data_IF_726512275597
#
_entry.id   IF_726512275597
#
_cell.length_a   1.000
_cell.length_b   1.000
_cell.length_c   1.000
_cell.angle_alpha   90.00
_cell.angle_beta   90.00
_cell.angle_gamma   90.00
#
_symmetry.space_group_name_H-M   'P 1'
#
loop_
_entity.id
_entity.type
_entity.pdbx_description
1 polymer ?
#
# COMPACT_ATOMS: atom_id res chain seq x y z
N UNK A 1 10.91 23.71 24.67
CA UNK A 1 9.08 23.45 23.96
C UNK A 1 8.93 22.98 22.53
N UNK A 2 9.09 21.75 22.50
CA UNK A 2 8.26 20.82 22.53
C UNK A 2 8.43 20.72 20.58
N UNK A 3 8.80 19.76 20.66
CA UNK A 3 8.33 18.63 20.02
C UNK A 3 7.02 18.20 18.56
N UNK A 4 7.47 17.50 18.13
CA UNK A 4 6.73 16.57 17.11
C UNK A 4 6.71 17.06 15.34
N UNK A 5 6.80 16.34 14.72
CA UNK A 5 6.91 15.08 14.28
C UNK A 5 7.87 14.16 13.61
N UNK A 6 9.00 13.21 14.53
CA UNK A 6 9.32 12.28 13.15
C UNK A 6 8.28 11.35 12.93
N UNK A 7 8.38 10.94 11.90
CA UNK A 7 7.30 9.67 11.13
C UNK A 7 7.76 8.43 12.07
N UNK A 8 6.18 8.32 12.34
CA UNK A 8 6.50 7.19 13.60
C UNK A 8 7.09 5.88 12.99
N UNK A 9 7.95 5.34 13.95
CA UNK A 9 9.07 4.22 14.04
C UNK A 9 8.49 2.98 13.10
N UNK A 10 8.84 2.32 11.80
CA UNK A 10 8.55 1.34 11.11
C UNK A 10 8.25 0.32 12.58
N UNK A 11 7.20 -0.34 12.26
CA UNK A 11 6.85 -1.49 13.15
C UNK A 11 7.61 -2.60 12.89
N UNK A 12 8.02 -3.57 13.42
CA UNK A 12 8.70 -4.59 13.18
C UNK A 12 8.48 -5.39 12.26
N UNK A 13 7.03 -5.75 12.33
CA UNK A 13 6.37 -6.43 11.13
C UNK A 13 6.30 -6.07 9.84
N UNK A 14 6.42 -4.52 10.09
CA UNK A 14 6.13 -3.84 8.61
C UNK A 14 7.85 -3.76 7.61
N UNK A 15 8.63 -4.10 8.24
CA UNK A 15 10.25 -3.93 8.10
C UNK A 15 10.46 -4.90 6.44
N UNK A 16 10.11 -6.06 6.35
CA UNK A 16 9.64 -6.51 5.66
C UNK A 16 8.92 -6.20 3.96
N UNK A 17 8.14 -5.40 4.37
CA UNK A 17 7.28 -4.49 3.31
C UNK A 17 8.52 -3.29 2.81
N UNK A 18 8.85 -2.22 3.61
CA UNK A 18 9.58 -1.32 3.49
C UNK A 18 10.57 -2.08 2.42
N UNK A 19 11.08 -2.83 2.97
CA UNK A 19 12.50 -3.58 2.53
C UNK A 19 11.60 -3.71 0.53
N UNK A 20 10.79 -4.38 0.33
CA UNK A 20 10.17 -4.82 -1.08
C UNK A 20 9.97 -3.03 -1.77
N UNK A 21 9.43 -2.91 -1.12
CA UNK A 21 8.48 -1.37 -1.76
C UNK A 21 9.99 -0.40 -1.66
N UNK A 22 11.05 -0.48 -0.83
CA UNK A 22 12.27 -0.14 -1.73
C UNK A 22 12.95 -0.71 -2.79
N UNK A 23 12.99 -1.90 -2.44
CA UNK A 23 13.37 -2.96 -3.56
C UNK A 23 12.99 -2.47 -5.18
N UNK A 24 11.16 -3.01 -5.58
CA UNK A 24 10.58 -2.34 -6.31
C UNK A 24 10.88 -1.06 -7.34
N UNK A 25 10.71 0.16 -5.92
CA UNK A 25 11.00 1.45 -6.24
C UNK A 25 12.02 1.69 -7.07
N UNK A 26 13.65 0.88 -6.15
CA UNK A 26 14.75 1.13 -7.06
C UNK A 26 14.53 0.26 -8.30
N UNK A 27 14.28 -0.58 -8.56
CA UNK A 27 13.98 -1.33 -9.98
C UNK A 27 13.48 -0.77 -11.07
N UNK A 28 12.02 0.24 -10.42
CA UNK A 28 11.45 0.81 -11.45
C UNK A 28 12.48 1.80 -11.85
N UNK A 29 13.13 2.81 -10.77
CA UNK A 29 14.27 3.75 -11.26
C UNK A 29 15.07 3.50 -12.35
N UNK A 30 16.06 2.59 -12.07
CA UNK A 30 16.85 1.51 -12.97
C UNK A 30 15.99 1.55 -14.50
N UNK A 31 14.72 0.95 -14.12
CA UNK A 31 13.93 0.83 -15.79
C UNK A 31 13.95 2.48 -16.77
N UNK A 32 13.16 3.27 -15.75
CA UNK A 32 13.16 4.89 -16.11
C UNK A 32 14.30 5.04 -16.89
N UNK A 33 15.68 5.23 -16.28
CA UNK A 33 16.93 5.59 -16.47
C UNK A 33 16.78 5.07 -17.56
N UNK A 34 16.81 3.58 -18.12
CA UNK A 34 17.19 2.83 -19.16
C UNK A 34 16.78 3.08 -20.50
N UNK A 35 15.19 2.98 -20.03
CA UNK A 35 14.16 3.47 -21.81
C UNK A 35 14.18 4.45 -21.72
N UNK A 36 13.88 5.74 -20.78
CA UNK A 36 13.51 7.26 -20.82
C UNK A 36 14.72 8.46 -20.68
N UNK A 37 15.72 7.61 -19.74
CA UNK A 37 17.02 8.38 -20.21
C UNK A 37 17.29 9.08 -18.15
N UNK A 38 18.33 9.65 -17.39
CA UNK A 38 18.49 10.33 -16.74
C UNK A 38 17.81 11.77 -16.54
N UNK A 39 17.28 12.24 -16.97
CA UNK A 39 16.08 13.44 -16.87
C UNK A 39 14.99 13.28 -16.62
N UNK A 40 14.50 11.99 -17.28
CA UNK A 40 13.48 11.64 -16.98
C UNK A 40 13.27 10.99 -15.41
N UNK A 41 14.12 10.20 -15.38
CA UNK A 41 14.29 9.63 -14.15
C UNK A 41 14.20 10.97 -13.00
N UNK A 42 14.71 11.97 -13.40
CA UNK A 42 14.70 13.35 -12.32
C UNK A 42 14.17 13.61 -12.07
N UNK A 43 13.15 14.38 -13.27
CA UNK A 43 11.91 14.69 -13.08
C UNK A 43 10.84 14.28 -12.39
N UNK A 44 10.76 12.61 -12.00
CA UNK A 44 9.98 11.68 -11.64
C UNK A 44 10.47 11.53 -10.06
N UNK A 45 11.59 11.36 -9.79
CA UNK A 45 12.28 11.55 -8.63
C UNK A 45 12.38 13.14 -7.46
N UNK A 46 12.33 13.97 -8.32
CA UNK A 46 12.44 15.26 -7.88
C UNK A 46 10.65 15.22 -7.30
N UNK A 47 9.97 15.26 -8.29
CA UNK A 47 8.41 15.34 -7.61
C UNK A 47 8.19 14.16 -6.38
N UNK A 48 8.47 12.91 -6.83
CA UNK A 48 8.64 11.98 -5.72
C UNK A 48 8.96 12.56 -4.13
N UNK A 49 10.22 12.67 -3.92
CA UNK A 49 10.95 13.62 -3.19
C UNK A 49 10.22 14.89 -2.26
N UNK A 50 9.87 15.40 -3.43
CA UNK A 50 9.44 17.15 -3.18
C UNK A 50 7.56 16.89 -2.20
N UNK A 51 6.72 15.82 -3.11
CA UNK A 51 5.52 15.36 -2.52
C UNK A 51 5.93 14.71 -1.18
N UNK A 52 6.37 13.57 -1.10
CA UNK A 52 7.07 12.63 -0.05
C UNK A 52 6.98 13.92 1.33
N UNK A 53 8.09 14.71 1.21
CA UNK A 53 8.61 15.74 2.26
C UNK A 53 7.68 16.69 2.57
N UNK A 54 6.40 17.12 1.59
CA UNK A 54 5.50 17.69 1.78
C UNK A 54 4.10 16.93 2.60
N UNK A 55 4.00 15.73 2.12
CA UNK A 55 3.11 15.11 2.78
C UNK A 55 3.20 14.61 4.68
N UNK A 56 4.69 14.47 4.48
CA UNK A 56 5.70 14.25 6.66
C UNK A 56 5.11 15.70 6.98
N UNK A 57 5.28 16.57 6.26
CA UNK A 57 5.83 18.41 7.04
C UNK A 57 6.74 18.45 7.32
N UNK A 58 7.74 17.98 6.34
CA UNK A 58 9.11 18.56 6.73
C UNK A 58 9.63 20.02 6.23
N UNK A 59 10.41 20.28 7.28
CA UNK A 59 10.75 21.70 7.74
C UNK A 59 10.26 22.65 6.50
N UNK A 60 11.84 22.12 5.36
CA UNK A 60 11.94 22.53 3.86
C UNK A 60 10.58 22.00 2.85
N UNK A 61 10.12 21.23 3.07
CA UNK A 61 8.71 20.85 2.18
C UNK A 61 8.41 22.03 1.25
N UNK A 62 8.14 21.65 0.17
CA UNK A 62 7.40 22.61 -0.78
C UNK A 62 6.16 23.13 -0.64
N UNK A 63 5.63 24.14 -1.05
CA UNK A 63 4.00 24.61 -0.57
C UNK A 63 3.38 23.41 -1.90
N UNK A 64 1.78 23.42 -1.52
CA UNK A 64 1.14 23.29 -2.50
C UNK A 64 1.49 23.93 -4.32
N UNK A 65 1.32 25.17 -4.24
CA UNK A 65 1.41 25.94 -4.66
C UNK A 65 2.71 25.90 -5.80
N UNK A 66 3.98 25.93 -4.57
CA UNK A 66 5.40 25.64 -5.59
C UNK A 66 5.54 24.05 -6.12
N UNK A 67 4.45 22.88 -5.40
CA UNK A 67 4.55 21.55 -6.56
C UNK A 67 4.06 21.66 -7.56
N UNK A 68 2.56 22.67 -8.06
CA UNK A 68 1.65 23.35 -8.84
C UNK A 68 2.32 23.91 -10.14
N UNK A 69 3.10 25.41 -9.57
CA UNK A 69 4.01 25.83 -10.40
C UNK A 69 5.16 24.97 -11.35
N UNK A 70 5.62 23.78 -10.17
CA UNK A 70 6.97 22.80 -11.42
C UNK A 70 6.00 22.09 -12.24
N UNK A 71 4.87 21.27 -11.80
CA UNK A 71 4.27 20.69 -12.89
C UNK A 71 3.50 21.65 -13.68
N UNK A 72 3.32 22.94 -13.84
CA UNK A 72 2.74 24.19 -15.23
C UNK A 72 3.80 24.21 -15.72
N UNK A 73 5.03 24.05 -15.34
CA UNK A 73 6.51 24.03 -16.28
C UNK A 73 6.47 23.28 -17.23
N UNK A 74 6.27 21.59 -17.05
CA UNK A 74 6.42 20.54 -17.90
C UNK A 74 5.40 20.76 -19.25
N UNK A 75 6.44 19.96 -19.99
CA UNK A 75 5.52 20.05 -21.64
C UNK A 75 4.70 18.79 -21.27
N UNK A 76 3.82 18.57 -22.17
CA UNK A 76 2.89 17.46 -22.30
C UNK A 76 3.75 15.82 -22.08
N UNK A 77 4.73 15.64 -22.95
CA UNK A 77 5.68 14.33 -22.42
C UNK A 77 5.97 14.19 -21.34
N UNK A 78 6.57 15.46 -20.64
CA UNK A 78 6.93 15.11 -19.25
C UNK A 78 5.29 15.13 -18.49
N UNK A 79 4.60 15.04 -18.30
CA UNK A 79 3.35 14.87 -17.54
C UNK A 79 2.84 13.77 -17.52
N UNK A 80 2.72 12.93 -19.03
CA UNK A 80 2.22 11.68 -19.57
C UNK A 80 3.40 10.75 -19.11
N UNK A 81 4.51 11.31 -19.20
CA UNK A 81 5.55 10.23 -18.56
C UNK A 81 6.05 10.08 -16.67
N UNK A 82 5.57 11.18 -16.55
CA UNK A 82 5.43 11.55 -14.82
C UNK A 82 4.23 10.72 -14.17
N UNK A 83 2.97 10.76 -15.13
CA UNK A 83 1.70 10.32 -14.71
C UNK A 83 2.16 8.16 -14.51
N UNK A 84 2.66 8.12 -16.30
CA UNK A 84 3.15 6.37 -16.21
C UNK A 84 3.53 5.85 -14.57
N UNK A 85 4.92 7.30 -14.93
CA UNK A 85 5.52 6.34 -13.81
C UNK A 85 5.23 6.28 -12.31
N UNK A 86 4.24 7.47 -11.95
CA UNK A 86 3.97 7.19 -10.97
C UNK A 86 2.04 6.12 -10.75
N UNK A 87 2.13 5.71 -12.36
CA UNK A 87 0.81 4.65 -12.03
C UNK A 87 1.71 3.69 -11.74
N UNK A 88 2.75 3.35 -12.32
CA UNK A 88 3.33 1.88 -12.30
C UNK A 88 3.73 1.85 -10.62
N UNK A 89 4.24 2.85 -10.12
CA UNK A 89 4.96 3.05 -8.78
C UNK A 89 3.89 2.59 -7.61
N UNK A 90 2.88 3.32 -8.03
CA UNK A 90 1.22 2.82 -6.99
C UNK A 90 1.16 1.07 -6.98
N UNK A 91 0.89 0.57 -8.90
CA UNK A 91 0.86 -0.19 -8.97
C UNK A 91 1.84 -1.77 -8.15
N UNK A 92 3.05 -1.69 -8.02
CA UNK A 92 4.15 -1.97 -7.35
C UNK A 92 4.17 -2.11 -5.79
N UNK A 93 3.91 -0.70 -5.24
CA UNK A 93 3.31 -0.49 -3.78
C UNK A 93 2.03 -1.23 -3.04
N UNK A 94 0.75 -1.29 -4.38
CA UNK A 94 -0.21 -1.93 -3.97
C UNK A 94 -0.03 -3.62 -4.03
N UNK A 95 0.85 -3.95 -5.17
CA UNK A 95 1.34 -5.35 -5.15
C UNK A 95 2.25 -6.22 -3.86
N UNK A 96 2.91 -5.22 -3.69
CA UNK A 96 4.41 -5.58 -2.21
C UNK A 96 3.43 -5.63 -1.25
N UNK A 97 2.09 -4.57 -0.71
CA UNK A 97 1.70 -4.84 0.55
C UNK A 97 0.79 -5.54 -0.09
N UNK A 98 -0.10 -6.28 -1.24
CA UNK A 98 -1.00 -7.55 -1.01
C UNK A 98 -0.20 -9.13 -0.62
N UNK A 99 0.84 -8.91 -1.01
CA UNK A 99 1.72 -9.75 -1.22
C UNK A 99 2.51 -10.16 0.46
N UNK A 100 2.44 -8.63 0.86
CA UNK A 100 2.97 -8.81 2.81
C UNK A 100 2.16 -9.13 3.61
N UNK A 101 0.18 -8.98 2.95
CA UNK A 101 -0.75 -9.04 4.01
C UNK A 101 -0.91 -10.83 3.59
N UNK A 102 -0.56 -11.45 2.95
CA UNK A 102 -0.46 -12.54 2.76
C UNK A 102 0.49 -13.44 3.22
N UNK A 103 1.49 -13.12 2.88
CA UNK A 103 2.85 -13.61 4.09
C UNK A 103 2.52 -13.19 5.30
N UNK A 104 2.13 -12.65 5.90
CA UNK A 104 1.65 -12.25 7.09
C UNK A 104 0.55 -12.54 7.88
N UNK A 105 -0.29 -13.34 7.10
CA UNK A 105 -1.33 -14.45 7.26
C UNK A 105 -0.66 -15.34 7.56
N UNK A 106 -0.40 -15.56 6.44
CA UNK A 106 0.28 -17.37 6.48
C UNK A 106 1.39 -17.63 7.66
N UNK A 107 2.06 -16.44 8.01
CA UNK A 107 3.08 -16.33 9.37
C UNK A 107 2.49 -16.67 10.54
N UNK A 108 1.11 -16.54 10.63
CA UNK A 108 0.35 -16.41 11.89
C UNK A 108 -0.32 -17.58 11.98
N UNK A 109 -0.69 -18.54 10.60
CA UNK A 109 -1.51 -19.15 10.81
C UNK A 109 -0.08 -20.60 11.51
N UNK A 110 1.08 -20.83 10.74
CA UNK A 110 2.05 -21.61 10.22
C UNK A 110 3.13 -21.36 11.76
N UNK A 111 3.36 -20.46 12.45
CA UNK A 111 3.58 -20.07 13.57
C UNK A 111 3.06 -20.74 14.53
N UNK A 112 2.69 -21.60 15.78
CA UNK A 112 1.86 -21.82 16.80
C UNK A 112 1.88 -20.86 17.76
N UNK A 113 1.20 -19.39 17.09
CA UNK A 113 0.83 -18.53 17.75
C UNK A 113 -0.13 -18.98 18.75
N UNK A 114 -0.18 -19.15 19.90
CA UNK A 114 -1.10 -18.86 20.78
C UNK A 114 -2.30 -18.11 20.93
N UNK A 115 -1.96 -16.83 20.96
CA UNK A 115 -3.09 -15.86 20.27
C UNK A 115 -3.03 -15.86 18.62
N UNK A 116 -4.80 -15.89 18.95
CA UNK A 116 -5.26 -15.61 17.49
C UNK A 116 -4.96 -14.15 16.92
N UNK A 117 -4.77 -13.87 15.45
CA UNK A 117 -4.52 -12.74 15.18
C UNK A 117 -5.70 -11.61 15.52
N UNK A 118 -5.63 -9.92 16.20
CA UNK A 118 -6.79 -9.40 16.36
C UNK A 118 -7.95 -9.63 15.28
N UNK A 119 -9.41 -9.30 15.33
CA UNK A 119 -10.30 -9.52 14.62
C UNK A 119 -10.24 -10.54 13.14
N UNK A 120 -9.58 -11.53 13.91
CA UNK A 120 -9.79 -12.81 13.07
C UNK A 120 -11.54 -13.73 13.70
N UNK A 121 -11.77 -14.48 13.19
CA UNK A 121 -12.62 -15.47 13.45
C UNK A 121 -12.34 -16.30 15.19
N UNK A 122 -10.98 -16.76 14.95
CA UNK A 122 -10.54 -17.39 16.50
C UNK A 122 -10.75 -16.22 17.42
N UNK A 123 -10.11 -15.18 17.12
CA UNK A 123 -10.19 -13.77 18.04
C UNK A 123 -11.46 -13.44 18.57
N UNK A 124 -11.82 -13.37 17.55
CA UNK A 124 -13.60 -12.90 17.68
C UNK A 124 -14.40 -13.75 18.81
N UNK A 125 -14.30 -15.25 18.52
CA UNK A 125 -14.80 -16.53 19.75
C UNK A 125 -14.31 -16.10 21.06
N UNK A 126 -12.88 -16.22 20.85
CA UNK A 126 -12.16 -15.79 22.23
C UNK A 126 -12.89 -14.66 22.79
N UNK A 127 -13.06 -13.31 22.34
CA UNK A 127 -13.72 -11.72 22.69
C UNK A 127 -14.70 -12.39 23.12
N UNK A 128 -15.82 -12.85 22.51
CA UNK A 128 -17.12 -13.08 22.86
C UNK A 128 -17.39 -13.97 24.15
N UNK A 129 -16.21 -14.91 24.31
CA UNK A 129 -16.20 -15.90 25.29
C UNK A 129 -15.68 -14.67 26.59
N UNK A 130 -15.05 -13.89 26.32
CA UNK A 130 -14.35 -12.93 27.26
C UNK A 130 -15.73 -12.36 27.91
N UNK A 131 -16.29 -12.11 27.18
CA UNK A 131 -17.72 -11.13 27.49
C UNK A 131 -18.60 -11.85 27.94
N UNK A 132 -18.61 -13.75 28.33
CA UNK A 132 -19.76 -13.99 28.81
C UNK A 132 -20.49 -14.63 27.70
N UNK A 133 -20.59 -14.64 26.25
CA UNK A 133 -21.60 -15.23 25.23
C UNK A 133 -21.23 -16.53 26.03
N UNK A 134 -22.64 -17.07 25.71
CA UNK A 134 -22.55 -19.01 25.80
C UNK A 134 -22.58 -19.33 24.28
N UNK A 135 -21.96 -20.22 24.29
CA UNK A 135 -22.01 -21.04 23.03
C UNK A 135 -22.96 -21.26 21.95
N UNK A 136 -24.28 -21.26 22.87
CA UNK A 136 -25.71 -21.55 21.90
C UNK A 136 -25.95 -19.73 21.48
N UNK A 137 -25.56 -19.22 22.33
CA UNK A 137 -26.00 -17.46 21.61
C UNK A 137 -24.94 -17.03 20.62
N UNK A 138 -23.99 -18.08 20.34
CA UNK A 138 -23.29 -17.38 19.72
C UNK A 138 -23.15 -18.27 18.49
N UNK A 139 -24.10 -19.66 18.50
CA UNK A 139 -23.93 -20.56 17.27
C UNK A 139 -25.70 -19.42 16.60
N UNK A 140 -26.55 -19.77 17.71
CA UNK A 140 -27.57 -19.18 17.00
C UNK A 140 -27.52 -17.61 15.97
N UNK A 141 -26.40 -16.58 16.85
CA UNK A 141 -26.29 -15.56 16.10
C UNK A 141 -25.21 -15.63 14.84
N UNK A 142 -24.86 -16.21 14.46
CA UNK A 142 -24.05 -17.54 13.48
C UNK A 142 -25.12 -18.11 12.11
N UNK A 143 -25.79 -18.58 12.90
CA UNK A 143 -27.03 -19.12 11.84
C UNK A 143 -28.02 -18.62 11.12
N UNK A 144 -27.99 -16.91 11.95
CA UNK A 144 -28.68 -15.71 11.20
C UNK A 144 -28.00 -14.68 10.53
N UNK A 145 -26.78 -15.11 10.45
CA UNK A 145 -25.67 -14.20 9.92
C UNK A 145 -25.95 -14.01 8.32
N UNK A 146 -26.12 -13.07 7.59
CA UNK A 146 -26.50 -12.66 6.11
C UNK A 146 -25.51 -11.78 5.57
N UNK A 147 -24.40 -12.40 5.02
CA UNK A 147 -23.65 -11.36 4.27
C UNK A 147 -24.06 -11.58 2.68
N UNK A 148 -24.58 -10.36 2.42
CA UNK A 148 -24.45 -10.52 0.81
C UNK A 148 -22.98 -8.94 0.08
N UNK A 149 -22.22 -9.49 -0.67
CA UNK A 149 -21.32 -8.75 -1.30
C UNK A 149 -21.85 -8.43 -2.63
N UNK A 150 -22.25 -7.17 -2.54
CA UNK A 150 -22.90 -6.29 -3.94
C UNK A 150 -21.80 -5.89 -4.20
N UNK A 151 -21.44 -6.85 -5.53
CA UNK A 151 -20.25 -6.11 -6.39
C UNK A 151 -20.97 -4.99 -7.52
N UNK A 152 -20.06 -3.55 -7.17
CA UNK A 152 -19.97 -2.75 -8.35
C UNK A 152 -19.47 -2.71 -9.25
N UNK A 153 -19.77 -2.46 -10.52
CA UNK A 153 -18.89 -1.89 -11.48
C UNK A 153 -17.85 -0.77 -10.96
N UNK A 154 -16.51 -0.64 -10.80
CA UNK A 154 -15.72 0.47 -10.28
C UNK A 154 -15.90 1.16 -11.66
N UNK A 155 -16.10 2.23 -11.47
CA UNK A 155 -16.83 3.46 -12.50
C UNK A 155 -15.26 3.52 -13.37
N UNK A 156 -13.96 3.56 -12.96
CA UNK A 156 -12.88 3.75 -13.77
C UNK A 156 -12.10 2.72 -13.93
N UNK A 157 -11.95 1.75 -13.29
CA UNK A 157 -11.05 0.32 -13.65
C UNK A 157 -11.59 -0.82 -14.14
N UNK A 158 -11.70 -1.26 -15.52
CA UNK A 158 -11.33 -2.34 -16.08
C UNK A 158 -10.05 -2.61 -15.69
N UNK A 159 -9.79 -3.04 -14.89
CA UNK A 159 -8.44 -3.81 -14.67
C UNK A 159 -8.06 -4.60 -16.11
N UNK A 160 -7.39 -4.02 -16.85
CA UNK A 160 -7.28 -5.12 -17.77
C UNK A 160 -6.51 -6.46 -17.42
N UNK A 161 -7.51 -7.53 -17.54
CA UNK A 161 -6.50 -9.42 -17.27
C UNK A 161 -5.48 -9.17 -17.62
N UNK A 162 -4.66 -9.05 -18.40
CA UNK A 162 -3.10 -8.43 -18.61
C UNK A 162 -2.30 -7.96 -17.51
N UNK A 163 -2.74 -7.08 -16.61
CA UNK A 163 -1.81 -6.13 -15.58
C UNK A 163 -2.32 -7.37 -14.41
N UNK A 164 -3.29 -7.41 -14.61
CA UNK A 164 -3.32 -8.58 -13.31
C UNK A 164 -2.10 -10.15 -13.33
N UNK A 165 -2.35 -10.67 -14.23
CA UNK A 165 -1.14 -11.41 -14.87
C UNK A 165 0.33 -10.74 -14.42
N UNK A 166 0.17 -9.79 -14.89
CA UNK A 166 1.71 -9.10 -14.74
C UNK A 166 2.31 -8.97 -13.02
N UNK A 167 1.07 -8.55 -12.46
CA UNK A 167 0.91 -8.24 -10.77
C UNK A 167 1.13 -9.73 -10.08
N UNK A 168 0.69 -10.66 -10.60
CA UNK A 168 0.64 -12.01 -10.38
C UNK A 168 2.25 -12.74 -10.50
N UNK A 169 2.81 -11.98 -11.38
CA UNK A 169 4.37 -12.79 -11.71
C UNK A 169 5.32 -11.72 -11.15
N UNK A 170 4.93 -10.61 -10.67
CA UNK A 170 5.54 -9.79 -9.73
C UNK A 170 5.39 -9.94 -8.24
N UNK A 171 4.79 -10.75 -8.29
CA UNK A 171 4.41 -11.24 -6.50
C UNK A 171 4.61 -12.42 -6.37
N UNK A 172 5.14 -13.17 -7.22
CA UNK A 172 5.36 -14.74 -7.10
C UNK A 172 7.26 -14.52 -6.92
#
# INVERSE_FOLDING_TARGET
>A
MESHALAAPTRKEDLPLHDDVRWLAGALGRVIRRLEGDEAFTTVERLRVATRARRHGAPDAPTLEQLLKLIDGFGVAQCAMAARAFTLFFLLINTAEQTHRVRRRNSYLGKGVTDPQPASARWTMRELRNLGASAEAIERAMLNLDIRPVLTAHPTESTRRTLLGLQARVAD
#
